data_IF_310117393284
#
_entry.id   IF_310117393284
#
_cell.length_a   1.000
_cell.length_b   1.000
_cell.length_c   1.000
_cell.angle_alpha   90.00
_cell.angle_beta   90.00
_cell.angle_gamma   90.00
#
_symmetry.space_group_name_H-M   'P 1'
#
loop_
_entity.id
_entity.type
_entity.pdbx_description
1 polymer ?
#
# COMPACT_ATOMS: atom_id res chain seq x y z
N UNK A 1 -60.59 -9.70 -10.62
CA UNK A 1 -60.04 -8.62 -11.22
C UNK A 1 -58.60 -9.04 -10.46
N UNK A 2 -57.57 -9.40 -11.55
CA UNK A 2 -56.25 -9.56 -11.37
C UNK A 2 -55.29 -8.12 -11.55
N UNK A 3 -54.24 -7.62 -10.51
CA UNK A 3 -53.35 -6.97 -10.81
C UNK A 3 -52.56 -6.98 -11.43
N UNK A 4 -52.19 -6.05 -12.77
CA UNK A 4 -51.17 -6.21 -14.09
C UNK A 4 -50.18 -5.63 -14.13
N UNK A 5 -49.10 -6.96 -13.64
CA UNK A 5 -47.52 -6.37 -14.21
C UNK A 5 -47.02 -4.91 -13.49
N UNK A 6 -45.90 -5.23 -12.58
CA UNK A 6 -44.57 -5.34 -13.21
C UNK A 6 -43.54 -4.94 -12.08
N UNK A 7 -42.80 -5.71 -11.53
CA UNK A 7 -41.30 -5.61 -11.96
C UNK A 7 -40.73 -4.69 -11.04
N UNK A 8 -40.14 -4.46 -9.68
CA UNK A 8 -39.31 -4.41 -9.05
C UNK A 8 -38.01 -4.94 -8.96
N UNK A 9 -37.25 -5.25 -9.98
CA UNK A 9 -36.27 -5.52 -10.07
C UNK A 9 -35.16 -5.13 -9.32
N UNK A 10 -34.60 -4.93 -8.03
CA UNK A 10 -33.27 -3.95 -7.23
C UNK A 10 -32.51 -3.99 -8.40
N UNK A 11 -32.29 -3.46 -9.15
CA UNK A 11 -30.85 -2.88 -9.89
C UNK A 11 -30.04 -1.94 -8.81
N UNK A 12 -28.72 -2.97 -8.54
CA UNK A 12 -28.27 -1.62 -7.93
C UNK A 12 -27.29 -1.07 -8.52
N UNK A 13 -27.78 0.23 -8.69
CA UNK A 13 -27.10 1.40 -9.54
C UNK A 13 -25.75 1.95 -8.61
N UNK A 14 -24.68 1.14 -8.75
CA UNK A 14 -23.47 2.02 -8.25
C UNK A 14 -22.53 2.03 -9.47
N UNK A 15 -22.69 2.94 -9.94
CA UNK A 15 -22.41 3.53 -11.01
C UNK A 15 -20.57 3.66 -11.09
N UNK A 16 -19.98 3.09 -11.72
CA UNK A 16 -18.12 3.19 -11.65
C UNK A 16 -17.60 4.81 -11.67
N UNK A 17 -17.73 5.17 -10.61
CA UNK A 17 -17.15 6.31 -10.60
C UNK A 17 -15.92 6.11 -9.82
N UNK A 18 -15.04 4.93 -10.05
CA UNK A 18 -13.48 4.88 -9.53
C UNK A 18 -13.15 5.16 -11.06
N UNK A 19 -13.28 6.59 -11.28
CA UNK A 19 -12.22 6.90 -12.54
C UNK A 19 -10.69 7.19 -11.93
N UNK A 20 -9.79 6.95 -12.87
CA UNK A 20 -8.56 7.13 -12.40
C UNK A 20 -7.36 7.39 -11.33
N UNK A 21 -6.58 6.34 -11.92
CA UNK A 21 -5.13 6.83 -11.91
C UNK A 21 -4.53 7.72 -10.35
N UNK A 22 -4.37 6.64 -9.54
CA UNK A 22 -2.64 6.34 -9.00
C UNK A 22 -2.37 5.06 -9.01
N UNK A 23 -1.14 4.55 -10.52
CA UNK A 23 -0.36 4.46 -10.03
C UNK A 23 0.45 4.99 -9.33
N UNK A 24 0.57 4.47 -7.75
CA UNK A 24 1.97 5.30 -6.86
C UNK A 24 2.88 4.28 -7.66
N UNK A 25 3.86 5.23 -8.15
CA UNK A 25 4.95 4.36 -8.83
C UNK A 25 5.87 4.22 -7.10
N UNK A 26 5.33 3.25 -6.35
CA UNK A 26 6.62 2.17 -5.62
C UNK A 26 7.94 1.95 -6.97
N UNK A 27 8.15 3.64 -6.03
CA UNK A 27 10.03 3.96 -6.40
C UNK A 27 10.53 2.74 -5.30
N UNK A 28 10.24 2.00 -5.19
CA UNK A 28 11.32 0.78 -4.33
C UNK A 28 13.10 0.51 -4.88
N UNK A 29 13.20 1.64 -4.09
CA UNK A 29 14.62 1.48 -4.44
C UNK A 29 15.23 0.72 -4.72
N UNK A 30 15.77 -0.08 -5.97
CA UNK A 30 16.19 -1.54 -5.82
C UNK A 30 17.29 -1.35 -4.92
N UNK A 31 16.57 -2.44 -3.81
CA UNK A 31 17.60 -3.09 -2.75
C UNK A 31 19.01 -3.55 -3.49
N UNK A 32 19.86 -3.20 -3.01
CA UNK A 32 21.22 -4.00 -3.45
C UNK A 32 20.77 -5.62 -2.53
N UNK A 33 20.91 -6.37 -3.25
CA UNK A 33 19.86 -7.85 -2.88
C UNK A 33 21.55 -8.33 -1.54
N UNK A 34 20.77 -8.57 -0.13
CA UNK A 34 21.69 -8.77 0.63
C UNK A 34 21.37 -7.05 1.92
N UNK A 35 21.17 -6.59 1.78
CA UNK A 35 21.59 -5.33 2.62
C UNK A 35 20.02 -4.56 2.75
N UNK A 36 19.46 -4.16 3.42
CA UNK A 36 18.25 -3.00 3.60
C UNK A 36 18.93 -1.49 4.15
N UNK A 37 18.96 -0.69 3.24
CA UNK A 37 19.10 0.42 3.06
C UNK A 37 17.64 1.27 3.39
N UNK A 38 17.97 2.46 4.85
CA UNK A 38 16.93 3.28 4.58
C UNK A 38 17.71 4.17 4.87
N UNK A 39 16.38 5.38 3.89
CA UNK A 39 16.68 6.87 3.93
C UNK A 39 15.88 7.38 4.14
N UNK A 40 16.12 8.36 4.75
CA UNK A 40 15.39 9.58 5.30
C UNK A 40 14.39 9.98 4.21
N UNK A 41 13.34 9.93 4.12
CA UNK A 41 12.65 10.64 2.58
C UNK A 41 12.53 12.66 2.66
N UNK A 42 12.98 13.16 3.68
CA UNK A 42 13.14 14.63 3.70
C UNK A 42 14.57 15.28 3.52
N UNK A 43 15.61 13.89 3.45
CA UNK A 43 16.88 13.82 2.50
C UNK A 43 17.15 13.25 1.93
N UNK A 44 16.92 13.01 0.49
CA UNK A 44 17.01 12.71 -0.42
C UNK A 44 18.39 11.88 -1.13
N UNK A 45 19.30 12.97 -0.62
CA UNK A 45 20.52 13.22 -0.30
C UNK A 45 21.55 12.39 0.15
N UNK A 46 21.01 12.40 1.85
CA UNK A 46 21.51 12.57 2.62
C UNK A 46 22.22 10.52 3.17
N UNK A 47 23.13 10.51 4.10
CA UNK A 47 23.33 9.49 4.56
C UNK A 47 22.51 8.27 3.83
N UNK A 48 22.68 7.38 3.85
CA UNK A 48 21.77 5.93 3.78
C UNK A 48 22.39 5.12 4.92
N UNK A 49 21.16 4.92 5.80
CA UNK A 49 21.35 4.02 6.85
C UNK A 49 21.13 2.28 6.50
N UNK A 50 22.39 1.36 6.47
CA UNK A 50 22.94 0.32 5.49
C UNK A 50 22.44 -1.05 6.91
N UNK A 51 21.76 -1.79 6.72
CA UNK A 51 21.16 -2.82 7.96
C UNK A 51 21.42 -4.24 6.92
N UNK A 52 21.95 -5.33 7.90
CA UNK A 52 21.82 -6.83 7.18
C UNK A 52 20.58 -7.09 7.80
N UNK A 53 19.59 -8.19 6.50
CA UNK A 53 18.59 -8.19 6.45
C UNK A 53 18.37 -8.80 8.06
N UNK A 54 19.18 -9.91 8.91
CA UNK A 54 18.65 -9.88 9.86
C UNK A 54 18.57 -9.06 11.03
N UNK A 55 19.43 -7.74 11.21
CA UNK A 55 19.37 -7.02 11.82
C UNK A 55 18.30 -5.96 12.05
N UNK A 56 17.78 -5.75 10.55
CA UNK A 56 16.24 -4.89 10.62
C UNK A 56 15.37 -6.07 10.61
N UNK A 57 15.07 -7.14 10.91
CA UNK A 57 13.93 -8.10 11.31
C UNK A 57 14.27 -7.92 12.85
N UNK A 58 15.15 -8.11 13.44
CA UNK A 58 15.71 -7.66 15.13
C UNK A 58 14.93 -6.04 15.20
N UNK A 59 15.32 -5.41 14.76
CA UNK A 59 14.96 -4.36 14.82
C UNK A 59 13.46 -3.92 14.80
N UNK A 60 12.77 -4.22 13.51
CA UNK A 60 11.08 -4.30 13.57
C UNK A 60 10.64 -4.62 14.29
N UNK A 61 10.72 -6.00 15.12
CA UNK A 61 10.20 -6.73 16.21
C UNK A 61 10.17 -5.66 17.52
N UNK A 62 11.40 -5.36 17.61
CA UNK A 62 11.63 -4.68 19.03
C UNK A 62 11.33 -3.33 18.85
N UNK A 63 11.12 -2.71 17.83
CA UNK A 63 9.73 -1.74 17.70
C UNK A 63 8.24 -1.75 17.85
N UNK A 64 8.06 -2.88 16.92
CA UNK A 64 6.35 -3.64 17.10
C UNK A 64 6.34 -3.50 18.83
N UNK A 65 7.57 -4.32 19.48
CA UNK A 65 7.15 -4.33 20.66
C UNK A 65 7.16 -3.49 21.69
N UNK A 66 6.67 -1.96 21.27
CA UNK A 66 7.23 -1.02 22.10
C UNK A 66 5.99 -0.01 21.84
N UNK A 67 5.14 -0.57 20.28
CA UNK A 67 3.81 0.39 19.86
C UNK A 67 2.82 -0.09 20.67
#
# INVERSE_FOLDING_TARGET
MPDPAARGRVLVRSSPHRAASSAGSRRDGAGVPGVVGVRDSKDPTGATLVFSPAAWRAFVVRVADRA
#
